data_IF_178568493055
#
_entry.id   IF_178568493055
#
_cell.length_a   1.000
_cell.length_b   1.000
_cell.length_c   1.000
_cell.angle_alpha   90.00
_cell.angle_beta   90.00
_cell.angle_gamma   90.00
#
_symmetry.space_group_name_H-M   'P 1'
#
loop_
_entity.id
_entity.type
_entity.pdbx_description
1 polymer ?
#
# COMPACT_ATOMS: atom_id res chain seq x y z
N UNK A 1 -6.34 -4.96 -16.01
CA UNK A 1 -5.59 -6.04 -16.25
C UNK A 1 -4.09 -6.14 -15.35
N UNK A 2 -4.20 -7.27 -14.88
CA UNK A 2 -3.05 -7.27 -13.52
C UNK A 2 -2.04 -7.70 -14.40
N UNK A 3 -0.77 -6.63 -14.02
CA UNK A 3 0.78 -6.72 -14.76
C UNK A 3 1.50 -7.76 -13.60
N UNK A 4 1.78 -9.23 -13.96
CA UNK A 4 2.58 -9.80 -13.20
C UNK A 4 3.72 -9.37 -13.74
N UNK A 5 5.10 -8.71 -12.67
CA UNK A 5 6.43 -8.59 -12.62
C UNK A 5 7.13 -9.13 -11.94
N UNK A 6 7.63 -10.58 -12.31
CA UNK A 6 8.77 -11.63 -11.52
C UNK A 6 9.76 -10.80 -11.78
N UNK A 7 10.48 -10.85 -10.41
CA UNK A 7 11.65 -10.60 -10.25
C UNK A 7 13.05 -12.00 -9.66
N UNK A 8 13.70 -12.24 -10.50
CA UNK A 8 13.92 -14.24 -10.68
C UNK A 8 15.34 -13.66 -9.49
N UNK A 9 15.92 -12.80 -9.19
CA UNK A 9 16.47 -12.25 -8.06
C UNK A 9 16.37 -12.13 -6.60
N UNK A 10 14.88 -12.75 -6.40
CA UNK A 10 14.70 -12.13 -4.90
C UNK A 10 14.90 -13.57 -4.10
N UNK A 11 16.43 -13.84 -4.09
CA UNK A 11 16.36 -15.51 -3.17
C UNK A 11 15.93 -15.33 -2.04
N UNK A 12 16.26 -13.95 -1.51
CA UNK A 12 15.99 -13.74 0.15
C UNK A 12 14.73 -14.43 0.53
N UNK A 13 13.74 -14.21 -0.14
CA UNK A 13 12.04 -14.65 0.25
C UNK A 13 11.71 -16.00 -0.15
N UNK A 14 11.09 -16.48 0.36
CA UNK A 14 10.00 -17.36 0.21
C UNK A 14 8.78 -16.95 -0.73
N UNK A 15 8.46 -18.09 -1.83
CA UNK A 15 7.56 -17.69 -2.41
C UNK A 15 5.80 -17.85 -2.07
N UNK A 16 5.34 -17.86 -0.75
CA UNK A 16 4.43 -17.63 0.30
C UNK A 16 4.57 -16.38 1.06
N UNK A 17 5.68 -15.57 0.94
CA UNK A 17 6.14 -13.81 1.92
C UNK A 17 5.31 -13.29 0.75
N UNK A 18 4.92 -12.41 1.34
CA UNK A 18 3.53 -11.23 0.95
C UNK A 18 3.95 -9.93 1.58
N UNK A 19 3.77 -8.85 0.83
CA UNK A 19 3.71 -7.53 1.02
C UNK A 19 2.39 -6.95 0.66
N UNK A 20 1.54 -6.47 0.96
CA UNK A 20 0.81 -5.80 0.49
C UNK A 20 0.74 -4.28 0.69
N UNK A 21 0.66 -3.68 -0.64
CA UNK A 21 1.13 -1.57 -0.26
C UNK A 21 -0.17 -1.15 -0.99
N UNK A 22 -0.66 -0.04 -0.37
CA UNK A 22 -1.74 0.87 -0.89
C UNK A 22 -1.10 1.78 -1.34
N UNK A 23 -1.92 3.02 -2.18
CA UNK A 23 -1.59 4.01 -2.76
C UNK A 23 -2.64 5.16 -2.02
N UNK A 24 -1.96 5.76 -1.10
CA UNK A 24 -2.93 6.51 -0.05
C UNK A 24 -2.37 7.98 -0.55
N UNK A 25 -3.53 8.92 -0.65
CA UNK A 25 -3.48 10.01 -0.34
C UNK A 25 -3.33 11.11 0.34
N UNK A 26 -2.35 11.50 0.26
CA UNK A 26 -1.95 11.89 1.53
C UNK A 26 -1.67 13.58 1.81
N UNK A 27 -1.48 14.52 2.97
CA UNK A 27 -1.21 16.08 2.66
C UNK A 27 0.16 16.14 3.39
N UNK A 28 1.20 16.81 2.68
CA UNK A 28 2.13 17.14 3.06
C UNK A 28 2.06 18.80 3.10
N UNK A 29 3.02 18.77 4.20
CA UNK A 29 3.54 20.33 4.60
C UNK A 29 4.48 20.66 4.17
N UNK A 30 4.96 21.28 3.16
CA UNK A 30 6.25 22.22 3.07
C UNK A 30 6.47 23.25 3.14
N UNK A 31 7.18 24.16 3.28
CA UNK A 31 7.90 25.38 3.20
C UNK A 31 6.38 26.83 3.70
N UNK A 32 5.48 25.74 4.98
CA UNK A 32 4.25 26.48 5.16
C UNK A 32 2.80 26.44 4.39
N UNK A 33 3.10 25.58 2.99
CA UNK A 33 2.15 25.21 2.03
C UNK A 33 1.82 23.79 1.97
N UNK A 34 0.91 23.65 2.01
CA UNK A 34 0.26 22.41 2.12
C UNK A 34 -0.70 21.36 0.88
N UNK A 35 -0.26 20.54 0.27
CA UNK A 35 0.17 19.56 -0.84
C UNK A 35 -0.32 18.77 -0.50
N UNK A 36 -1.35 18.34 -1.70
CA UNK A 36 -1.97 16.50 -1.68
C UNK A 36 -1.05 15.57 -2.73
N UNK A 37 -0.22 14.82 -2.09
CA UNK A 37 0.16 13.99 -2.63
C UNK A 37 0.05 12.65 -2.89
N UNK A 38 0.54 11.52 -3.19
CA UNK A 38 0.05 10.28 -3.26
C UNK A 38 1.60 9.50 -3.07
N UNK A 39 1.11 8.27 -1.87
CA UNK A 39 2.43 7.92 -1.59
C UNK A 39 1.94 6.21 -1.04
N UNK A 40 2.77 5.39 -1.72
CA UNK A 40 2.89 4.09 -1.54
C UNK A 40 3.20 3.35 -0.20
N UNK A 41 2.07 2.81 0.55
CA UNK A 41 2.96 2.59 1.73
C UNK A 41 2.16 1.19 1.86
N UNK A 42 2.56 -0.03 3.39
CA UNK A 42 2.44 -1.27 3.65
C UNK A 42 0.88 -0.89 4.34
N UNK A 43 0.12 -1.59 3.34
CA UNK A 43 -1.34 -1.87 4.46
C UNK A 43 -1.25 -3.04 6.09
N UNK A 44 -1.65 -2.17 6.53
CA UNK A 44 -2.28 -2.74 7.76
C UNK A 44 -3.40 -4.19 7.63
N UNK A 45 -2.87 -5.29 7.86
CA UNK A 45 -3.89 -6.23 7.40
C UNK A 45 -5.14 -6.13 8.39
N UNK A 46 -5.35 -5.26 9.70
CA UNK A 46 -6.98 -5.27 9.83
C UNK A 46 -7.11 -4.08 8.60
N UNK A 47 -7.09 -3.23 8.50
CA UNK A 47 -7.52 -2.06 7.44
C UNK A 47 -8.09 -3.01 6.08
N UNK A 48 -6.87 -3.90 5.68
CA UNK A 48 -7.35 -4.57 4.83
C UNK A 48 -8.76 -5.32 4.42
N UNK A 49 -8.66 -6.10 6.03
CA UNK A 49 -9.48 -7.18 6.19
C UNK A 49 -10.74 -5.87 6.10
N UNK A 50 -10.86 -5.04 6.87
CA UNK A 50 -12.26 -3.95 7.06
C UNK A 50 -12.52 -3.53 5.78
N UNK A 51 -11.54 -3.50 4.65
CA UNK A 51 -12.15 -2.95 3.23
C UNK A 51 -12.39 -4.19 2.20
N UNK A 52 -12.20 -5.37 2.61
CA UNK A 52 -12.59 -6.67 2.18
C UNK A 52 -13.74 -6.85 2.59
N UNK A 53 -14.25 -6.56 3.91
CA UNK A 53 -15.53 -7.07 4.47
C UNK A 53 -16.18 -5.82 4.35
N UNK A 54 -16.00 -4.41 3.81
CA UNK A 54 -16.97 -3.35 3.66
C UNK A 54 -17.52 -3.07 5.20
N UNK A 55 -16.62 -3.12 5.56
CA UNK A 55 -16.38 -2.49 7.87
C UNK A 55 -16.61 -0.97 7.53
N UNK A 56 -17.35 -0.13 7.49
CA UNK A 56 -17.59 1.36 7.54
C UNK A 56 -16.19 1.58 8.40
N UNK A 57 -15.00 2.59 7.41
CA UNK A 57 -13.81 2.93 8.12
C UNK A 57 -14.01 4.88 8.49
N UNK A 58 -13.32 4.66 8.98
CA UNK A 58 -13.88 6.43 9.43
C UNK A 58 -13.71 7.59 8.52
#
# INVERSE_FOLDING_TARGET
MTTIIAYADATAFNTDEYIMLCLSTCLYKEDGEVEQIEVIEPIPTAALEAICKQIPTS
#
